data_IF_286677491226
#
_entry.id   IF_286677491226
#
_cell.length_a   1.000
_cell.length_b   1.000
_cell.length_c   1.000
_cell.angle_alpha   90.00
_cell.angle_beta   90.00
_cell.angle_gamma   90.00
#
_symmetry.space_group_name_H-M   'P 1'
#
loop_
_entity.id
_entity.type
_entity.pdbx_description
1 polymer ?
#
# COMPACT_ATOMS: atom_id res chain seq x y z
N UNK A 1 16.85 -20.51 2.56
CA UNK A 1 17.04 -19.09 2.01
C UNK A 1 15.29 -19.08 2.02
N UNK A 2 14.32 -18.27 2.75
CA UNK A 2 13.15 -18.05 2.78
C UNK A 2 12.69 -17.11 1.65
N UNK A 3 11.50 -17.81 1.18
CA UNK A 3 11.05 -17.96 0.14
C UNK A 3 9.93 -16.55 -0.22
N UNK A 4 10.09 -15.95 -1.39
CA UNK A 4 9.57 -13.80 -1.28
C UNK A 4 8.30 -14.04 -0.92
N UNK A 5 7.22 -15.00 -0.41
CA UNK A 5 6.32 -14.79 0.01
C UNK A 5 6.41 -14.94 1.75
N UNK A 6 7.50 -15.67 2.36
CA UNK A 6 7.83 -15.35 3.46
C UNK A 6 8.63 -14.59 3.97
N UNK A 7 9.26 -13.66 2.85
CA UNK A 7 9.56 -12.72 3.52
C UNK A 7 8.88 -11.78 3.68
N UNK A 8 7.61 -11.28 2.59
CA UNK A 8 6.89 -10.34 2.30
C UNK A 8 6.16 -10.59 3.85
N UNK A 9 6.08 -11.56 3.95
CA UNK A 9 4.51 -11.90 5.43
C UNK A 9 5.60 -11.21 6.70
N UNK A 10 6.66 -11.76 6.67
CA UNK A 10 7.82 -11.37 7.96
C UNK A 10 7.91 -9.74 8.04
N UNK A 11 8.12 -9.41 7.50
CA UNK A 11 8.68 -7.91 6.73
C UNK A 11 6.99 -7.12 7.05
N UNK A 12 5.95 -7.88 6.86
CA UNK A 12 4.32 -7.18 6.68
C UNK A 12 4.05 -7.40 8.52
N UNK A 13 4.01 -8.47 9.08
CA UNK A 13 4.18 -8.59 10.21
C UNK A 13 5.18 -7.78 11.21
N UNK A 14 6.21 -7.67 10.56
CA UNK A 14 7.08 -6.49 11.60
C UNK A 14 6.73 -4.85 11.73
N UNK A 15 6.18 -5.08 10.76
CA UNK A 15 5.68 -3.38 10.01
C UNK A 15 4.38 -2.92 10.93
N UNK A 16 3.41 -4.06 11.21
CA UNK A 16 2.18 -4.00 11.91
C UNK A 16 2.23 -4.12 13.25
N UNK A 17 2.97 -4.83 13.62
CA UNK A 17 3.46 -5.60 14.93
C UNK A 17 4.79 -3.97 15.89
N UNK A 18 4.96 -3.23 15.14
CA UNK A 18 6.23 -2.54 15.11
C UNK A 18 7.49 -2.35 15.63
N UNK A 19 7.53 -3.65 15.02
CA UNK A 19 9.23 -4.08 15.13
C UNK A 19 9.61 -3.53 14.16
N UNK A 20 10.20 -2.26 14.10
CA UNK A 20 10.85 -1.47 13.56
C UNK A 20 12.52 -1.81 12.85
N UNK A 21 13.05 -2.40 13.97
CA UNK A 21 14.65 -2.97 13.50
C UNK A 21 14.29 -3.74 12.00
N UNK A 22 13.41 -5.05 12.92
CA UNK A 22 12.99 -5.94 11.32
C UNK A 22 12.55 -5.76 10.20
N UNK A 23 11.48 -4.66 10.39
CA UNK A 23 11.04 -4.01 9.35
C UNK A 23 11.49 -3.41 8.26
N UNK A 24 13.14 -2.41 9.01
CA UNK A 24 13.89 -1.63 8.35
C UNK A 24 15.11 -2.74 7.54
N UNK A 25 15.17 -3.60 8.88
CA UNK A 25 16.18 -4.43 7.75
C UNK A 25 15.38 -5.65 7.04
N UNK A 26 14.51 -5.46 6.44
CA UNK A 26 14.18 -6.57 5.26
C UNK A 26 13.82 -5.82 3.73
N UNK A 27 13.80 -3.96 3.92
CA UNK A 27 13.57 -3.97 2.84
C UNK A 27 15.09 -3.03 2.84
N UNK A 28 15.55 -2.54 1.20
CA UNK A 28 16.52 -2.30 0.79
C UNK A 28 16.48 -0.73 1.01
N UNK A 29 17.80 0.01 0.49
CA UNK A 29 18.31 1.31 1.07
C UNK A 29 17.68 2.16 0.26
N UNK A 30 17.53 1.96 -1.45
CA UNK A 30 16.82 2.65 -2.34
C UNK A 30 15.23 2.08 -2.58
N UNK A 31 14.92 1.66 -1.58
CA UNK A 31 13.15 1.31 -1.21
C UNK A 31 12.24 2.23 -1.33
N UNK A 32 11.28 2.34 -2.42
CA UNK A 32 10.17 3.23 -2.54
C UNK A 32 8.75 2.15 -2.52
N UNK A 33 8.22 3.23 -2.09
CA UNK A 33 6.80 3.04 -2.03
C UNK A 33 5.66 3.74 -2.58
N UNK A 34 4.24 3.59 -3.18
CA UNK A 34 3.88 3.73 -4.37
C UNK A 34 1.83 4.01 -3.38
N UNK A 35 1.57 5.16 -2.96
CA UNK A 35 -0.11 5.10 -2.44
C UNK A 35 -0.98 5.23 -3.35
N UNK A 36 -1.79 4.39 -4.02
CA UNK A 36 -2.53 4.78 -5.09
C UNK A 36 -3.88 5.87 -5.08
N UNK A 37 -4.18 6.83 -5.83
CA UNK A 37 -5.54 7.67 -6.01
C UNK A 37 -4.93 8.72 -6.05
N UNK A 38 -5.50 9.44 -5.75
CA UNK A 38 -5.57 11.10 -6.27
C UNK A 38 -5.51 11.81 -4.70
N UNK A 39 -5.61 11.62 -3.54
CA UNK A 39 -5.48 12.34 -2.65
C UNK A 39 -4.25 12.95 -2.41
N UNK A 40 -3.63 13.96 -1.28
CA UNK A 40 -2.82 14.79 -1.02
C UNK A 40 -1.67 13.56 -0.90
N UNK A 41 -1.57 12.79 0.39
CA UNK A 41 -1.03 11.77 0.19
C UNK A 41 -0.42 10.53 -1.06
N UNK A 42 -1.37 10.68 -2.26
CA UNK A 42 -1.49 9.53 -3.09
C UNK A 42 -0.01 9.48 -3.68
N UNK A 43 0.79 9.16 -4.34
CA UNK A 43 1.96 8.90 -4.93
C UNK A 43 3.15 8.19 -4.43
N UNK A 44 4.63 8.01 -5.51
CA UNK A 44 5.44 7.58 -4.73
C UNK A 44 6.34 7.95 -3.87
N UNK A 45 6.68 8.18 -3.18
CA UNK A 45 7.60 8.03 -1.61
C UNK A 45 8.82 6.84 -1.79
N UNK A 46 9.86 7.98 -1.05
CA UNK A 46 11.18 7.07 -0.90
C UNK A 46 11.18 6.34 0.69
N UNK A 47 11.94 5.57 0.97
CA UNK A 47 11.86 5.07 2.00
C UNK A 47 11.52 5.74 3.26
N UNK A 48 12.36 6.52 3.42
CA UNK A 48 11.72 7.93 4.67
C UNK A 48 10.33 8.23 4.29
N UNK A 49 9.92 9.25 3.36
CA UNK A 49 8.61 8.84 3.44
C UNK A 49 7.49 7.91 3.55
N UNK A 50 7.93 6.73 3.25
CA UNK A 50 6.80 5.53 3.62
C UNK A 50 6.69 5.48 5.53
N UNK A 51 7.90 5.70 6.10
CA UNK A 51 8.11 5.55 7.37
C UNK A 51 7.04 7.09 8.15
N UNK A 52 7.08 8.11 7.43
CA UNK A 52 6.70 9.31 8.02
C UNK A 52 5.10 8.81 7.44
N UNK A 53 4.34 8.22 6.27
CA UNK A 53 3.17 8.44 5.95
C UNK A 53 2.81 7.46 6.87
N UNK A 54 3.19 5.54 7.33
CA UNK A 54 2.86 5.55 8.61
C UNK A 54 2.75 5.88 9.89
N UNK A 55 3.44 6.89 10.34
CA UNK A 55 3.78 7.68 11.66
C UNK A 55 2.13 8.67 11.32
N UNK A 56 1.97 9.36 10.54
CA UNK A 56 0.83 10.03 10.49
C UNK A 56 -0.40 9.41 10.35
N UNK A 57 -0.57 7.99 9.92
CA UNK A 57 -1.58 7.11 9.43
C UNK A 57 -1.61 6.58 11.06
N UNK A 58 -0.37 5.99 11.78
CA UNK A 58 -0.66 5.91 13.38
C UNK A 58 -1.47 6.85 14.03
N UNK A 59 -0.97 8.47 13.54
CA UNK A 59 -1.62 9.38 14.56
C UNK A 59 -2.88 9.66 14.53
N UNK A 60 -3.68 9.12 13.65
CA UNK A 60 -5.34 9.11 13.36
C UNK A 60 -6.32 7.78 14.46
N UNK A 61 -5.36 6.95 14.59
CA UNK A 61 -5.96 5.89 14.84
C UNK A 61 -5.90 6.18 17.21
N UNK A 62 -6.90 6.14 17.76
CA UNK A 62 -7.14 5.97 19.07
C UNK A 62 -6.71 4.83 19.63
N UNK A 63 -6.17 3.46 19.20
CA UNK A 63 -5.94 2.08 19.39
C UNK A 63 -5.14 1.16 18.55
N UNK A 64 -4.91 0.03 18.69
CA UNK A 64 -4.09 -0.73 17.65
C UNK A 64 -4.64 -1.32 16.36
N UNK A 65 -4.13 -1.05 15.64
CA UNK A 65 -4.56 -1.96 13.81
C UNK A 65 -4.28 -3.57 13.78
N UNK A 66 -5.72 -4.02 13.74
CA UNK A 66 -5.86 -5.47 13.37
C UNK A 66 -5.75 -5.75 11.74
N UNK A 67 -4.85 -5.79 10.92
CA UNK A 67 -4.60 -5.80 9.58
C UNK A 67 -4.98 -7.80 9.71
N UNK A 68 -5.59 -8.57 8.80
CA UNK A 68 -6.27 -9.68 8.68
C UNK A 68 -5.43 -9.99 7.12
N UNK A 69 -4.19 -10.94 6.95
CA UNK A 69 -4.38 -11.30 5.10
C UNK A 69 -4.83 -12.31 4.44
N UNK A 70 -5.46 -12.35 3.33
CA UNK A 70 -6.01 -13.36 2.48
C UNK A 70 -4.87 -13.82 1.80
N UNK A 71 -5.73 -13.96 0.49
CA UNK A 71 -4.34 -14.42 -0.67
C UNK A 71 -3.38 -14.29 -0.59
N UNK A 72 -2.02 -14.76 -1.09
CA UNK A 72 -0.89 -14.47 -1.15
C UNK A 72 -0.46 -15.39 -2.17
N UNK A 73 0.10 -14.16 -3.53
CA UNK A 73 0.94 -14.70 -4.57
C UNK A 73 2.55 -14.43 -4.92
N UNK A 74 2.68 -15.21 -5.48
CA UNK A 74 4.18 -15.06 -5.87
C UNK A 74 4.56 -15.57 -7.10
N UNK A 75 5.30 -14.23 -8.18
CA UNK A 75 5.72 -15.01 -9.09
C UNK A 75 7.19 -14.51 -9.39
N UNK A 76 8.26 -15.05 -9.36
CA UNK A 76 9.38 -14.48 -9.97
C UNK A 76 10.33 -13.34 -8.55
N UNK A 77 9.98 -11.97 -8.72
CA UNK A 77 10.63 -11.04 -7.80
C UNK A 77 9.30 -10.48 -7.72
N UNK A 78 8.06 -10.69 -7.48
CA UNK A 78 6.81 -10.04 -7.17
C UNK A 78 6.20 -10.70 -6.31
N UNK A 79 5.80 -9.89 -5.55
CA UNK A 79 4.45 -10.96 -4.13
C UNK A 79 3.18 -10.13 -4.09
N UNK A 80 2.26 -10.80 -4.45
CA UNK A 80 1.06 -9.87 -3.97
C UNK A 80 -0.02 -10.50 -3.21
N UNK A 81 -0.86 -9.76 -2.37
CA UNK A 81 -1.05 -9.84 -0.89
C UNK A 81 -2.40 -9.12 -0.50
N UNK A 82 -3.48 -9.59 -0.31
CA UNK A 82 -4.62 -8.93 0.05
C UNK A 82 -5.17 -8.69 1.72
N UNK A 83 -5.56 -7.84 2.30
CA UNK A 83 -5.64 -7.46 3.00
C UNK A 83 -6.54 -6.76 3.54
N UNK A 84 -6.83 -6.75 4.78
CA UNK A 84 -8.44 -5.51 5.19
C UNK A 84 -7.31 -5.29 6.78
N UNK A 85 -7.93 -3.96 7.10
CA UNK A 85 -7.54 -3.54 8.52
C UNK A 85 -8.66 -3.01 9.42
N UNK A 86 -8.61 -3.06 10.36
CA UNK A 86 -9.90 -2.84 11.96
C UNK A 86 -9.28 -1.71 12.48
N UNK A 87 -8.90 -0.49 12.78
CA UNK A 87 -8.66 0.09 14.12
C UNK A 87 -9.65 1.43 14.24
N UNK A 88 -9.91 1.72 15.68
CA UNK A 88 -10.82 2.86 16.18
C UNK A 88 -10.11 4.10 15.75
N UNK A 89 -10.88 4.85 15.63
CA UNK A 89 -10.35 6.50 14.79
C UNK A 89 -10.26 7.16 16.48
N UNK A 90 -9.35 8.18 16.93
CA UNK A 90 -9.22 9.46 17.53
C UNK A 90 -10.36 10.58 17.16
N UNK A 91 -10.72 11.05 16.39
CA UNK A 91 -12.27 11.28 15.60
C UNK A 91 -13.49 10.70 16.37
N UNK A 92 -13.37 9.37 16.57
CA UNK A 92 -15.01 8.17 16.90
C UNK A 92 -14.78 7.58 15.82
N UNK A 93 -15.67 6.36 15.61
CA UNK A 93 -15.78 5.85 14.72
C UNK A 93 -14.58 4.53 14.54
N UNK A 94 -15.06 4.07 13.80
CA UNK A 94 -14.04 2.36 13.10
C UNK A 94 -13.39 2.81 11.88
N UNK A 95 -11.92 2.77 11.42
CA UNK A 95 -10.88 2.64 10.37
C UNK A 95 -11.42 1.05 9.55
N UNK A 96 -12.25 0.81 8.66
CA UNK A 96 -11.82 -0.24 8.18
C UNK A 96 -11.51 -0.43 6.45
N UNK A 97 -10.70 -0.78 6.16
CA UNK A 97 -10.24 -0.54 4.97
C UNK A 97 -9.95 -1.85 4.09
N UNK A 98 -10.03 -1.77 3.25
CA UNK A 98 -9.54 -2.71 1.98
C UNK A 98 -8.03 -2.90 0.84
N UNK A 99 -7.39 -3.74 1.01
CA UNK A 99 -6.36 -3.42 0.25
C UNK A 99 -5.55 -4.51 -0.69
N UNK A 100 -5.01 -4.06 -2.02
CA UNK A 100 -4.10 -4.95 -2.60
C UNK A 100 -2.82 -4.25 -2.32
N UNK A 101 -1.84 -4.96 -1.47
CA UNK A 101 -0.49 -4.95 -1.43
C UNK A 101 0.89 -5.36 -2.82
N UNK A 102 1.01 -4.86 -3.08
CA UNK A 102 2.06 -5.07 -4.14
C UNK A 102 3.57 -5.31 -3.73
N UNK A 103 4.38 -6.26 -3.71
CA UNK A 103 6.04 -5.74 -3.32
C UNK A 103 7.06 -6.45 -4.42
N UNK A 104 8.01 -5.82 -4.69
CA UNK A 104 8.96 -6.64 -5.57
C UNK A 104 10.33 -6.78 -4.53
N UNK A 105 11.15 -7.95 -4.90
CA UNK A 105 11.33 -8.81 -3.97
C UNK A 105 13.44 -8.42 -5.12
N UNK A 106 14.46 -8.00 -4.59
CA UNK A 106 15.62 -7.93 -5.15
C UNK A 106 16.65 -8.61 -4.19
N UNK A 107 17.69 -9.18 -4.27
CA UNK A 107 18.76 -10.26 -3.61
C UNK A 107 18.06 -9.79 -1.63
N UNK A 108 17.02 -10.77 -1.85
CA UNK A 108 16.58 -10.81 -0.48
C UNK A 108 16.37 -9.71 0.28
N UNK A 109 15.71 -8.41 -0.26
CA UNK A 109 15.49 -7.28 0.50
C UNK A 109 13.87 -6.82 -0.40
N UNK A 110 12.86 -6.49 0.19
CA UNK A 110 11.65 -5.38 -0.52
C UNK A 110 12.54 -4.39 -1.34
N UNK A 111 12.24 -4.14 -2.53
CA UNK A 111 12.69 -3.02 -3.09
C UNK A 111 11.36 -1.76 -3.45
N UNK A 112 10.21 -2.66 -3.97
CA UNK A 112 8.93 -1.63 -3.78
C UNK A 112 8.03 -2.36 -3.39
N UNK A 113 7.11 -1.70 -2.50
CA UNK A 113 5.73 -1.85 -2.50
C UNK A 113 4.54 -0.71 -3.14
N UNK A 114 3.55 -1.63 -3.44
CA UNK A 114 2.39 -0.34 -3.78
C UNK A 114 1.47 -0.95 -3.26
N UNK A 115 0.28 -0.12 -2.18
CA UNK A 115 -0.58 -0.09 -1.89
C UNK A 115 -1.98 0.31 -2.49
N UNK A 116 -2.28 -0.48 -3.07
CA UNK A 116 -4.10 0.06 -3.15
C UNK A 116 -4.85 -0.52 -2.57
N UNK A 117 -5.34 0.83 -1.58
CA UNK A 117 -6.49 0.82 -1.02
C UNK A 117 -7.70 0.97 -1.35
N UNK A 118 -8.89 1.48 -0.66
CA UNK A 118 -10.05 1.93 -0.97
C UNK A 118 -9.90 3.42 -0.39
N UNK A 119 -9.61 4.31 -1.65
CA UNK A 119 -9.07 5.33 -1.71
C UNK A 119 -10.43 6.60 -0.98
N UNK A 120 -11.64 6.42 -1.44
CA UNK A 120 -12.49 6.53 -0.74
C UNK A 120 -13.22 6.73 0.41
N UNK A 121 -12.89 5.54 0.96
CA UNK A 121 -13.13 5.07 2.56
C UNK A 121 -11.96 5.70 3.31
N UNK A 122 -10.61 6.01 3.27
CA UNK A 122 -9.85 6.77 3.49
C UNK A 122 -10.11 8.20 3.38
N UNK A 123 -10.69 9.04 2.56
CA UNK A 123 -10.96 10.05 2.34
C UNK A 123 -12.17 10.35 3.34
N UNK A 124 -12.86 9.94 3.44
CA UNK A 124 -14.34 9.83 4.28
C UNK A 124 -14.30 9.49 5.93
N UNK A 125 -13.07 8.78 5.76
CA UNK A 125 -12.63 8.50 7.34
C UNK A 125 -11.47 8.88 8.22
N UNK A 126 -11.06 8.98 7.32
CA UNK A 126 -9.09 10.47 8.07
C UNK A 126 -9.82 11.33 7.86
N UNK A 127 -9.81 12.74 8.94
CA UNK A 127 -9.32 13.96 8.79
C UNK A 127 -8.09 14.42 8.70
N UNK A 128 -7.37 14.21 8.44
CA UNK A 128 -5.71 14.75 8.32
C UNK A 128 -5.84 15.82 6.94
N UNK A 129 -4.80 16.96 6.74
CA UNK A 129 -4.30 17.56 6.00
C UNK A 129 -3.66 16.82 4.76
N UNK A 130 -2.87 15.36 4.78
CA UNK A 130 -2.74 14.74 3.90
C UNK A 130 -3.98 14.18 3.06
N UNK A 131 -5.19 13.72 3.65
CA UNK A 131 -6.28 13.17 2.90
C UNK A 131 -7.52 14.34 2.51
N UNK A 132 -7.68 15.51 3.12
CA UNK A 132 -8.41 16.26 2.86
C UNK A 132 -8.28 17.64 2.21
N UNK A 133 -6.58 17.50 1.53
CA UNK A 133 -6.33 18.56 0.84
C UNK A 133 -6.89 18.64 -0.92
N UNK A 134 -6.63 19.26 -1.46
CA UNK A 134 -6.94 19.66 -2.63
C UNK A 134 -6.47 17.89 -3.86
N UNK A 135 -7.04 17.75 -4.03
CA UNK A 135 -7.07 16.63 -5.20
C UNK A 135 -5.90 16.95 -6.19
N UNK A 136 -4.72 15.70 -6.20
CA UNK A 136 -3.35 15.60 -7.09
C UNK A 136 -3.91 14.74 -8.55
N UNK A 137 -3.37 15.45 -9.37
CA UNK A 137 -3.03 14.48 -10.73
C UNK A 137 -2.74 12.84 -10.24
N UNK A 138 -3.42 12.37 -11.25
CA UNK A 138 -2.82 10.41 -10.95
C UNK A 138 -1.84 10.72 -11.10
N UNK A 139 -0.79 9.84 -10.28
CA UNK A 139 -0.06 9.35 -11.01
C UNK A 139 0.20 7.60 -11.06
N UNK A 140 0.58 7.51 -12.12
CA UNK A 140 1.08 5.31 -12.52
C UNK A 140 1.57 4.93 -11.58
N UNK A 141 0.62 3.72 -11.03
CA UNK A 141 1.44 2.70 -10.06
C UNK A 141 2.33 1.67 -11.39
N UNK A 142 2.05 2.01 -12.70
CA UNK A 142 3.01 0.96 -13.80
C UNK A 142 4.73 1.71 -13.91
N UNK A 143 5.73 0.27 -13.50
CA UNK A 143 6.43 0.80 -13.76
C UNK A 143 7.38 0.14 -14.88
N UNK A 144 6.62 -0.78 -15.43
CA UNK A 144 6.72 -1.18 -16.80
C UNK A 144 5.53 -1.12 -17.96
N UNK A 145 5.74 -1.16 -18.40
CA UNK A 145 4.17 -1.56 -19.31
C UNK A 145 4.82 -2.64 -20.91
N UNK A 146 4.27 -3.85 -20.19
CA UNK A 146 4.42 -4.91 -21.07
C UNK A 146 3.46 -5.12 -22.39
N UNK A 147 2.45 -4.24 -22.19
CA UNK A 147 1.50 -4.43 -23.28
C UNK A 147 0.59 -3.28 -23.36
N UNK A 148 0.28 -2.52 -24.50
CA UNK A 148 -0.95 -1.68 -24.63
C UNK A 148 -1.97 -2.44 -25.51
N UNK A 149 -3.16 -2.08 -24.69
CA UNK A 149 -4.33 -2.66 -26.00
C UNK A 149 -5.43 -1.62 -25.64
N UNK A 150 -5.89 -0.90 -26.97
CA UNK A 150 -7.14 -0.08 -27.05
C UNK A 150 -8.35 -0.72 -27.73
N UNK A 151 -9.32 -0.58 -26.99
CA UNK A 151 -10.99 -0.87 -27.22
C UNK A 151 -11.38 -0.08 -28.35
N UNK A 152 -11.83 -0.43 -29.04
CA UNK A 152 -12.66 0.38 -29.53
C UNK A 152 -13.78 1.65 -28.80
N UNK A 153 -14.01 2.44 -29.45
CA UNK A 153 -15.35 3.61 -28.72
C UNK A 153 -16.62 2.91 -28.76
N UNK A 154 -17.31 2.71 -27.89
CA UNK A 154 -18.09 3.02 -27.28
C UNK A 154 -19.37 3.32 -28.53
N UNK A 155 -20.14 1.82 -29.67
CA UNK A 155 -20.76 2.62 -30.57
C UNK A 155 -20.92 1.81 -31.50
N UNK A 156 -19.60 1.17 -31.75
CA UNK A 156 -20.27 -0.23 -32.28
C UNK A 156 -20.55 -1.41 -31.58
N UNK A 157 -21.74 -1.78 -32.75
CA UNK A 157 -22.35 -2.72 -32.04
C UNK A 157 -22.00 -3.97 -31.51
N UNK A 158 -21.60 -4.23 -29.87
CA UNK A 158 -21.52 -5.36 -29.31
C UNK A 158 -22.23 -6.94 -29.83
N UNK A 159 -21.81 -7.79 -30.41
CA UNK A 159 -22.69 -9.01 -30.62
C UNK A 159 -23.11 -9.44 -29.36
#
# INVERSE_FOLDING_TARGET
MASNKELALTWFQALVSGDAETAVSLIADDFRYFLTGTLPASRWWEKEGFFTSAQMFSGVLAGPITMRIGDVTAEDDRVWLEAESEAPLASGGTYANTYVIALRVRDGKIVEMKEFSDSLHVFEAIDAPEVRGPRKPRQSPLTTVTASVQGATAGADLP
#
